data_IF_027121347192
#
_entry.id   IF_027121347192
#
_cell.length_a   1.000
_cell.length_b   1.000
_cell.length_c   1.000
_cell.angle_alpha   90.00
_cell.angle_beta   90.00
_cell.angle_gamma   90.00
#
_symmetry.space_group_name_H-M   'P 1'
#
loop_
_entity.id
_entity.type
_entity.pdbx_description
1 polymer ?
#
# COMPACT_ATOMS: atom_id res chain seq x y z
N UNK A 1 2.38 -26.24 -11.16
CA UNK A 1 2.05 -24.98 -11.51
C UNK A 1 1.60 -23.90 -10.24
N UNK A 2 0.27 -24.31 -9.89
CA UNK A 2 -0.42 -23.81 -8.43
C UNK A 2 0.73 -24.14 -6.94
N UNK A 3 1.56 -25.37 -7.05
CA UNK A 3 2.65 -25.55 -6.09
C UNK A 3 3.27 -24.55 -5.94
N UNK A 4 4.30 -24.51 -7.11
CA UNK A 4 5.04 -23.28 -6.92
C UNK A 4 4.66 -21.75 -6.78
N UNK A 5 3.57 -21.35 -7.10
CA UNK A 5 2.92 -20.34 -7.00
C UNK A 5 2.53 -20.00 -5.58
N UNK A 6 2.08 -21.42 -4.69
CA UNK A 6 2.22 -20.78 -3.31
C UNK A 6 3.58 -21.09 -2.42
N UNK A 7 4.32 -21.65 -2.80
CA UNK A 7 5.55 -21.41 -2.16
C UNK A 7 6.62 -20.37 -2.18
N UNK A 8 6.44 -19.98 -3.55
CA UNK A 8 7.12 -18.80 -3.76
C UNK A 8 6.44 -17.59 -3.26
N UNK A 9 4.85 -17.65 -2.81
CA UNK A 9 4.17 -16.76 -2.16
C UNK A 9 4.54 -16.73 -0.91
N UNK A 10 4.57 -17.93 -0.03
CA UNK A 10 5.12 -17.96 1.39
C UNK A 10 6.29 -17.84 1.42
N UNK A 11 7.33 -17.86 0.45
CA UNK A 11 8.79 -17.89 0.52
C UNK A 11 8.82 -15.94 0.26
N UNK A 12 8.44 -15.47 -0.21
CA UNK A 12 8.11 -13.70 -0.48
C UNK A 12 7.36 -13.15 1.73
N UNK A 13 6.61 -13.71 1.64
CA UNK A 13 5.88 -13.55 3.05
C UNK A 13 7.22 -13.77 4.11
N UNK A 14 7.75 -15.29 4.28
CA UNK A 14 8.85 -15.25 5.20
C UNK A 14 9.72 -14.11 5.07
N UNK A 15 10.53 -13.77 3.58
CA UNK A 15 11.51 -13.20 3.63
C UNK A 15 11.18 -11.72 4.26
N UNK A 16 9.51 -11.29 3.86
CA UNK A 16 8.82 -10.00 4.23
C UNK A 16 9.39 -9.83 5.74
N UNK A 17 8.68 -10.98 6.36
CA UNK A 17 8.67 -11.35 8.03
C UNK A 17 10.55 -11.12 8.42
N UNK A 18 11.23 -11.37 7.61
CA UNK A 18 12.57 -11.62 7.98
C UNK A 18 13.54 -10.19 7.67
N UNK A 19 12.79 -9.35 6.88
CA UNK A 19 13.43 -8.01 6.34
C UNK A 19 12.68 -7.24 7.85
N UNK A 20 11.54 -7.26 7.95
CA UNK A 20 10.81 -6.55 8.85
C UNK A 20 11.75 -7.03 10.75
N UNK A 21 12.19 -8.18 10.56
CA UNK A 21 12.93 -8.36 12.00
C UNK A 21 14.06 -8.18 12.05
N UNK A 22 15.04 -7.89 11.55
CA UNK A 22 16.34 -8.23 10.76
C UNK A 22 16.63 -6.19 10.57
N UNK A 23 15.29 -5.52 10.36
CA UNK A 23 16.02 -4.28 10.21
C UNK A 23 16.79 -3.22 11.13
N UNK A 24 16.61 -3.20 12.27
CA UNK A 24 17.77 -2.63 13.39
C UNK A 24 17.84 -3.79 14.26
N UNK A 25 18.84 -4.09 15.18
CA UNK A 25 18.42 -4.87 16.48
C UNK A 25 19.29 -4.13 17.17
N UNK A 26 19.01 -3.92 18.73
CA UNK A 26 19.53 -3.47 19.93
C UNK A 26 20.38 -4.48 20.49
N UNK A 27 21.60 -4.23 20.19
CA UNK A 27 22.51 -5.20 21.42
C UNK A 27 22.53 -4.88 22.56
N UNK A 28 21.98 -6.43 23.49
CA UNK A 28 21.26 -6.17 24.90
C UNK A 28 22.50 -6.18 25.65
N UNK A 29 23.88 -6.05 25.17
CA UNK A 29 24.69 -6.10 26.15
C UNK A 29 25.28 -4.27 26.18
N UNK A 30 25.16 -3.75 25.07
CA UNK A 30 25.40 -2.43 24.93
C UNK A 30 24.63 -1.37 24.80
N UNK A 31 23.39 -1.89 24.54
CA UNK A 31 22.16 -1.15 24.21
C UNK A 31 21.98 0.14 23.05
N UNK A 32 23.10 -0.52 21.90
CA UNK A 32 24.28 0.18 20.75
C UNK A 32 22.60 -0.51 19.41
N UNK A 33 22.11 0.23 18.63
CA UNK A 33 21.85 -0.15 17.58
C UNK A 33 22.64 -1.01 16.46
N UNK A 34 22.20 -2.18 16.24
CA UNK A 34 23.10 -3.01 15.06
C UNK A 34 22.08 -3.35 13.75
N UNK A 35 23.20 -3.88 12.94
CA UNK A 35 21.98 -4.47 11.58
C UNK A 35 22.46 -3.95 10.50
N UNK A 36 22.19 -4.28 9.57
CA UNK A 36 21.93 -3.90 7.82
C UNK A 36 21.79 -2.63 7.83
N UNK A 37 20.69 -2.74 8.48
CA UNK A 37 20.52 -0.86 7.57
C UNK A 37 20.90 0.01 8.68
N UNK A 38 21.36 -0.55 10.42
CA UNK A 38 22.06 0.25 11.08
C UNK A 38 23.14 0.66 10.53
N UNK A 39 23.83 -0.37 10.10
CA UNK A 39 25.50 -0.29 9.71
C UNK A 39 25.74 0.72 8.24
N UNK A 40 24.75 0.16 7.54
CA UNK A 40 24.25 0.99 6.33
C UNK A 40 23.93 2.51 6.07
N UNK A 41 22.85 3.24 6.68
CA UNK A 41 22.17 4.03 6.83
C UNK A 41 22.33 5.24 8.22
N UNK A 42 22.11 4.10 9.20
CA UNK A 42 21.87 4.78 10.28
C UNK A 42 22.98 5.26 11.25
N UNK A 43 23.84 4.57 10.90
CA UNK A 43 25.33 5.15 11.76
C UNK A 43 25.75 6.19 11.17
N UNK A 44 26.23 6.53 9.23
CA UNK A 44 26.23 7.78 8.76
C UNK A 44 25.59 8.83 8.80
N UNK A 45 24.37 8.34 9.30
CA UNK A 45 23.33 9.53 9.78
C UNK A 45 23.48 10.08 11.01
N UNK A 46 23.37 8.62 12.34
CA UNK A 46 23.84 9.57 13.46
C UNK A 46 25.48 10.62 12.90
N UNK A 47 26.27 9.97 12.80
CA UNK A 47 27.47 10.41 12.56
C UNK A 47 27.03 12.11 11.78
N UNK A 48 26.23 12.13 10.68
CA UNK A 48 26.34 13.56 10.02
C UNK A 48 25.27 14.20 11.07
N UNK A 49 24.57 13.68 12.41
CA UNK A 49 23.52 14.67 13.11
C UNK A 49 24.76 15.02 14.16
N UNK A 50 25.84 13.83 14.48
CA UNK A 50 26.98 14.64 15.43
C UNK A 50 27.56 15.65 14.79
N UNK A 51 28.47 15.64 13.73
CA UNK A 51 29.10 16.09 13.34
C UNK A 51 28.50 17.81 13.06
N UNK A 52 27.03 18.29 12.75
CA UNK A 52 26.28 19.14 12.54
C UNK A 52 26.10 20.09 13.62
N UNK A 53 25.58 19.23 14.72
CA UNK A 53 25.60 19.56 15.73
C UNK A 53 26.83 19.93 17.20
N UNK A 54 27.63 18.97 16.84
CA UNK A 54 29.16 19.74 17.86
C UNK A 54 30.20 20.25 16.63
N UNK A 55 30.57 19.48 15.78
CA UNK A 55 31.81 20.30 15.55
C UNK A 55 31.37 21.44 14.48
N UNK A 56 30.30 21.66 14.05
CA UNK A 56 29.57 22.71 13.24
C UNK A 56 28.97 23.40 14.32
N UNK A 57 28.82 22.78 15.60
CA UNK A 57 28.06 24.10 16.84
C UNK A 57 26.82 24.38 16.35
N UNK A 58 25.88 24.00 15.88
CA UNK A 58 24.55 24.33 15.61
C UNK A 58 23.33 23.54 16.26
N UNK A 59 24.29 22.85 16.92
CA UNK A 59 23.13 21.95 18.39
C UNK A 59 22.61 21.19 17.33
N UNK A 60 21.93 19.52 18.36
CA UNK A 60 21.70 19.00 18.01
C UNK A 60 20.00 18.62 17.30
N UNK A 61 19.33 20.04 17.26
CA UNK A 61 17.59 20.00 16.91
C UNK A 61 17.71 20.78 15.81
N UNK A 62 19.03 21.31 15.44
CA UNK A 62 18.85 22.31 14.05
C UNK A 62 19.63 20.81 13.41
N UNK A 63 21.16 20.02 13.97
CA UNK A 63 21.04 19.14 12.92
C UNK A 63 20.25 17.71 12.63
N UNK A 64 19.16 17.09 13.57
CA UNK A 64 17.94 16.39 12.90
C UNK A 64 17.50 17.17 12.10
N UNK A 65 17.30 18.88 12.10
CA UNK A 65 16.54 19.15 10.70
C UNK A 65 17.14 19.08 9.49
N UNK A 66 18.43 19.76 8.82
CA UNK A 66 19.40 19.20 8.37
C UNK A 66 19.63 18.25 7.89
N UNK A 67 19.77 17.01 8.04
CA UNK A 67 20.12 15.51 8.35
C UNK A 67 18.74 14.73 7.54
N UNK A 68 18.22 15.20 8.32
CA UNK A 68 16.30 14.97 7.49
C UNK A 68 15.88 15.84 6.12
N UNK A 69 16.28 16.86 5.90
CA UNK A 69 16.23 17.19 4.99
C UNK A 69 17.03 16.74 3.93
N UNK A 70 18.30 16.65 3.56
CA UNK A 70 19.29 16.03 3.07
C UNK A 70 18.89 14.84 2.51
N UNK A 71 19.09 13.68 3.51
CA UNK A 71 17.72 12.39 3.16
C UNK A 71 16.31 12.63 2.50
N UNK A 72 16.12 13.66 2.85
CA UNK A 72 14.48 13.81 2.12
C UNK A 72 14.80 13.72 0.60
N UNK A 73 15.97 15.21 0.16
CA UNK A 73 16.13 15.44 -0.72
C UNK A 73 17.25 13.92 -1.81
N UNK A 74 17.60 13.40 -1.47
CA UNK A 74 18.12 12.21 -1.80
C UNK A 74 17.05 10.92 -2.23
N UNK A 75 16.14 10.81 -1.41
CA UNK A 75 14.91 10.04 -1.37
C UNK A 75 14.11 10.29 -2.29
N UNK A 76 14.04 11.66 -2.98
CA UNK A 76 12.85 12.97 -3.58
C UNK A 76 12.51 12.09 -4.42
N UNK A 77 13.83 11.76 -6.05
CA UNK A 77 13.78 11.45 -7.14
C UNK A 77 13.12 9.94 -6.69
N UNK A 78 13.17 9.13 -6.15
CA UNK A 78 12.65 7.83 -6.35
C UNK A 78 10.86 8.15 -5.70
N UNK A 79 10.65 8.75 -4.37
CA UNK A 79 9.16 9.34 -4.51
C UNK A 79 8.38 9.56 -5.03
N UNK A 80 9.12 10.92 -6.08
CA UNK A 80 8.17 11.16 -7.36
C UNK A 80 7.99 10.26 -8.41
N UNK A 81 9.46 9.36 -8.33
CA UNK A 81 8.77 8.05 -9.44
C UNK A 81 7.63 7.36 -8.64
N UNK A 82 7.39 7.04 -7.24
CA UNK A 82 6.37 6.46 -6.75
C UNK A 82 5.12 6.99 -7.11
N UNK A 83 4.73 8.15 -7.07
CA UNK A 83 4.10 9.34 -6.70
C UNK A 83 3.65 9.51 -8.32
N UNK A 84 4.55 9.51 -9.45
CA UNK A 84 3.71 9.28 -11.11
C UNK A 84 3.30 8.65 -10.92
N UNK A 85 3.90 6.45 -10.36
CA UNK A 85 3.07 5.39 -11.25
C UNK A 85 1.53 5.50 -10.59
N UNK A 86 1.53 5.76 -9.45
CA UNK A 86 0.44 6.04 -8.44
C UNK A 86 -0.10 6.87 -8.97
N UNK A 87 -0.18 8.30 -9.50
CA UNK A 87 -1.01 9.42 -10.40
C UNK A 87 -1.33 8.92 -11.29
N UNK A 88 -0.36 8.08 -12.37
CA UNK A 88 -0.56 7.31 -13.54
C UNK A 88 -1.49 6.39 -13.70
N UNK A 89 -1.67 5.18 -12.37
CA UNK A 89 -2.81 4.49 -12.17
C UNK A 89 -4.05 5.22 -11.72
N UNK A 90 -4.50 6.18 -11.17
CA UNK A 90 -5.41 6.75 -10.41
C UNK A 90 -6.51 7.88 -12.26
N UNK A 91 -5.34 8.60 -12.71
CA UNK A 91 -5.93 8.91 -13.50
C UNK A 91 -6.64 8.29 -14.37
N UNK A 92 -5.88 6.59 -14.61
CA UNK A 92 -6.55 5.49 -15.69
C UNK A 92 -7.83 5.57 -15.05
N UNK A 93 -7.86 5.04 -13.76
CA UNK A 93 -9.00 4.83 -12.75
C UNK A 93 -9.90 6.20 -13.62
N UNK A 94 -9.61 7.18 -13.05
CA UNK A 94 -10.67 8.74 -13.10
C UNK A 94 -11.30 8.21 -14.82
N UNK A 95 -10.14 8.40 -16.02
CA UNK A 95 -10.61 7.95 -17.54
C UNK A 95 -11.74 7.49 -17.61
N UNK A 96 -11.50 5.79 -16.98
CA UNK A 96 -12.26 4.73 -17.16
C UNK A 96 -13.01 4.24 -16.06
N UNK A 97 -13.48 5.62 -15.48
CA UNK A 97 -14.58 5.66 -14.43
C UNK A 97 -15.85 5.24 -15.30
N UNK A 98 -16.63 5.06 -16.23
CA UNK A 98 -17.96 4.61 -16.97
C UNK A 98 -17.88 3.60 -17.36
N UNK A 99 -16.40 2.80 -16.92
CA UNK A 99 -16.52 1.27 -17.97
C UNK A 99 -16.50 0.63 -16.51
N UNK A 100 -15.52 1.22 -15.37
CA UNK A 100 -15.65 0.02 -14.42
C UNK A 100 -16.61 0.19 -13.41
N UNK A 101 -17.36 1.50 -13.42
CA UNK A 101 -18.38 1.63 -12.06
C UNK A 101 -19.49 0.39 -12.17
N UNK A 102 -19.81 0.20 -13.47
CA UNK A 102 -21.08 -0.79 -13.17
C UNK A 102 -20.49 -2.47 -12.40
N UNK A 103 -18.70 -2.64 -12.69
CA UNK A 103 -17.93 -3.93 -12.11
C UNK A 103 -18.08 -3.67 -10.00
N UNK A 104 -17.72 -2.32 -9.86
CA UNK A 104 -18.29 -1.56 -8.39
C UNK A 104 -19.00 -1.75 -7.90
N UNK A 105 -20.20 -1.24 -8.69
CA UNK A 105 -21.67 -1.02 -7.99
C UNK A 105 -21.76 -2.90 -7.87
N UNK A 106 -21.25 -3.81 -8.57
CA UNK A 106 -21.80 -4.89 -8.53
C UNK A 106 -20.81 -5.74 -7.56
N UNK A 107 -19.31 -5.31 -7.05
CA UNK A 107 -19.00 -5.36 -5.83
C UNK A 107 -19.58 -5.05 -4.33
N UNK A 108 -19.64 -3.04 -4.84
CA UNK A 108 -20.94 -3.21 -3.58
C UNK A 108 -22.18 -3.56 -3.02
N UNK A 109 -22.82 -4.17 -4.04
CA UNK A 109 -23.85 -4.66 -3.81
C UNK A 109 -23.77 -6.43 -3.55
N UNK A 110 -22.83 -6.85 -3.62
CA UNK A 110 -22.60 -8.41 -3.33
C UNK A 110 -22.81 -8.43 -1.31
N UNK A 111 -23.67 -9.60 -1.18
CA UNK A 111 -23.98 -9.75 -0.09
C UNK A 111 -22.63 -11.57 0.27
N UNK A 112 -23.03 -11.72 -0.20
CA UNK A 112 -22.01 -13.48 0.19
C UNK A 112 -20.85 -13.12 0.14
N UNK A 113 -20.44 -14.09 0.48
CA UNK A 113 -18.74 -14.14 0.45
C UNK A 113 -18.49 -14.46 -1.20
N UNK A 114 -18.96 -15.27 -1.60
CA UNK A 114 -18.83 -15.96 -3.10
C UNK A 114 -18.99 -14.84 -4.11
N UNK A 115 -20.52 -14.32 -4.23
CA UNK A 115 -20.78 -12.75 -5.00
C UNK A 115 -19.63 -11.82 -4.87
N UNK A 116 -18.97 -11.58 -3.81
CA UNK A 116 -18.46 -10.61 -3.54
C UNK A 116 -16.49 -11.12 -4.35
N UNK A 117 -16.43 -12.26 -4.11
CA UNK A 117 -15.40 -12.58 -5.08
C UNK A 117 -15.17 -12.37 -6.12
N UNK A 118 -16.85 -13.31 -7.10
CA UNK A 118 -17.42 -12.93 -8.31
C UNK A 118 -16.75 -11.57 -8.78
N UNK A 119 -17.26 -10.61 -8.35
CA UNK A 119 -17.38 -9.16 -8.30
C UNK A 119 -16.49 -8.84 -8.55
N UNK A 120 -14.86 -9.06 -7.18
CA UNK A 120 -13.85 -8.54 -7.72
C UNK A 120 -13.03 -8.79 -8.40
N UNK A 121 -13.14 -10.43 -8.64
CA UNK A 121 -12.39 -11.08 -10.21
C UNK A 121 -12.70 -10.19 -11.46
N UNK A 122 -14.22 -10.02 -11.70
CA UNK A 122 -14.87 -9.46 -12.49
C UNK A 122 -14.06 -7.99 -12.75
N UNK A 123 -14.19 -7.15 -11.54
CA UNK A 123 -13.54 -5.92 -11.27
C UNK A 123 -12.02 -6.11 -12.45
N UNK A 124 -11.23 -7.05 -11.13
CA UNK A 124 -9.84 -6.99 -11.85
C UNK A 124 -9.70 -7.31 -13.59
N UNK A 125 -10.79 -8.20 -14.20
CA UNK A 125 -10.82 -8.35 -15.23
C UNK A 125 -10.14 -7.16 -15.88
N UNK A 126 -11.80 -6.59 -16.03
CA UNK A 126 -12.06 -5.31 -16.41
C UNK A 126 -10.79 -4.66 -16.20
N UNK A 127 -10.02 -4.17 -14.96
CA UNK A 127 -9.31 -3.16 -14.64
C UNK A 127 -8.11 -3.57 -15.88
N UNK A 128 -7.61 -5.01 -15.89
CA UNK A 128 -6.75 -5.84 -16.32
C UNK A 128 -6.50 -5.70 -18.13
N UNK A 129 -7.61 -5.33 -18.65
CA UNK A 129 -8.17 -5.68 -20.27
C UNK A 129 -8.10 -4.10 -20.69
N UNK A 130 -8.00 -3.25 -19.67
CA UNK A 130 -7.96 -1.97 -20.29
C UNK A 130 -6.62 -1.34 -19.46
N UNK A 131 -5.42 -2.21 -19.13
CA UNK A 131 -4.34 -1.69 -18.96
C UNK A 131 -3.95 -1.20 -17.31
N UNK A 132 -4.83 -1.44 -16.63
CA UNK A 132 -4.71 -0.91 -15.11
C UNK A 132 -4.29 -2.16 -14.69
N UNK A 133 -2.77 -1.72 -14.18
CA UNK A 133 -2.22 -2.60 -13.24
C UNK A 133 -2.77 -2.91 -11.76
N UNK A 134 -3.04 -4.48 -11.64
CA UNK A 134 -2.83 -4.50 -9.90
C UNK A 134 -2.43 -3.78 -9.12
N UNK A 135 -1.42 -3.85 -9.25
CA UNK A 135 -0.50 -3.08 -8.16
C UNK A 135 0.44 -1.90 -8.34
N UNK A 136 -0.61 -0.84 -9.50
CA UNK A 136 0.19 0.21 -10.18
C UNK A 136 -0.24 1.33 -8.91
N UNK A 137 -1.27 1.47 -8.30
CA UNK A 137 -1.75 2.45 -7.96
C UNK A 137 -1.35 2.49 -6.51
N UNK A 138 -1.61 1.09 -5.48
CA UNK A 138 -1.71 1.45 -4.00
C UNK A 138 -1.32 0.11 -3.17
N UNK A 139 -0.14 0.09 -4.01
CA UNK A 139 0.62 -1.36 -3.62
C UNK A 139 1.06 -1.13 -2.08
N UNK A 140 1.83 -2.18 -1.56
CA UNK A 140 2.75 -1.62 0.50
C UNK A 140 3.53 -1.63 -0.72
N UNK A 141 4.14 -1.76 -2.00
CA UNK A 141 5.64 -1.42 -2.25
C UNK A 141 6.08 0.00 -1.73
N UNK A 142 5.33 1.42 -1.34
CA UNK A 142 5.93 2.74 -0.77
C UNK A 142 6.20 2.18 0.59
N UNK A 143 5.26 1.47 1.54
CA UNK A 143 5.57 1.30 2.98
C UNK A 143 6.99 0.28 3.48
N UNK A 144 7.41 -0.65 2.23
CA UNK A 144 8.26 -1.28 2.38
C UNK A 144 9.45 -0.44 2.29
N UNK A 145 9.58 0.53 1.12
CA UNK A 145 10.78 1.01 1.04
C UNK A 145 11.02 2.46 1.90
N UNK A 146 9.59 2.58 2.60
CA UNK A 146 9.88 3.77 3.50
C UNK A 146 10.65 3.00 5.08
N UNK A 147 9.70 1.47 5.74
CA UNK A 147 10.45 1.12 6.58
C UNK A 147 11.91 1.16 6.96
N UNK A 148 13.09 0.94 5.81
CA UNK A 148 14.64 1.23 6.66
C UNK A 148 14.70 2.14 6.97
N UNK A 149 14.74 3.30 5.99
CA UNK A 149 14.95 4.57 6.42
C UNK A 149 14.40 5.07 7.40
N UNK A 150 12.96 4.70 7.76
CA UNK A 150 12.29 5.44 8.81
C UNK A 150 12.96 4.50 10.38
N UNK A 151 13.55 3.37 10.38
CA UNK A 151 14.14 2.70 11.00
C UNK A 151 15.11 3.70 11.62
N UNK A 152 16.52 3.38 10.78
CA UNK A 152 17.47 3.85 10.70
C UNK A 152 17.53 5.45 11.41
N UNK A 153 16.55 6.24 10.60
CA UNK A 153 16.68 7.42 11.17
C UNK A 153 16.10 7.57 12.82
N UNK A 154 15.17 6.51 12.78
CA UNK A 154 14.55 6.25 14.23
C UNK A 154 15.80 6.49 15.58
N UNK A 155 16.29 5.42 15.05
CA UNK A 155 17.72 4.67 15.90
C UNK A 155 18.87 5.81 15.80
N UNK A 156 18.99 6.49 14.75
CA UNK A 156 19.69 7.90 14.46
C UNK A 156 19.55 9.07 15.35
N UNK A 157 18.17 9.69 15.66
CA UNK A 157 17.45 10.65 16.18
C UNK A 157 17.44 9.94 17.49
N UNK A 158 17.79 8.88 18.05
CA UNK A 158 17.59 8.29 19.35
C UNK A 158 18.92 7.79 20.39
N UNK A 159 19.82 7.73 19.02
CA UNK A 159 20.69 6.98 19.85
C UNK A 159 22.39 7.60 19.69
N UNK A 160 22.13 8.59 19.13
CA UNK A 160 23.01 9.75 18.72
C UNK A 160 23.90 10.42 19.91
N UNK A 161 25.04 10.17 20.53
CA UNK A 161 25.26 10.58 22.21
C UNK A 161 25.02 12.11 22.09
N UNK A 162 24.70 12.74 23.20
CA UNK A 162 24.34 13.86 23.83
C UNK A 162 22.47 14.65 22.72
N UNK A 163 22.18 13.87 22.30
CA UNK A 163 20.67 14.04 22.07
C UNK A 163 19.75 13.87 22.89
N UNK A 164 20.01 13.47 24.16
CA UNK A 164 19.04 12.82 25.29
C UNK A 164 19.10 14.05 26.12
N UNK A 165 20.24 14.85 26.20
CA UNK A 165 20.34 15.82 27.02
C UNK A 165 20.07 16.74 26.31
N UNK A 166 20.26 17.11 25.27
CA UNK A 166 20.04 18.62 24.41
C UNK A 166 18.76 18.94 24.10
N UNK A 167 18.45 20.19 24.04
CA UNK A 167 17.01 21.15 24.06
C UNK A 167 16.86 21.84 22.83
N UNK A 168 15.92 22.01 22.10
CA UNK A 168 15.64 22.80 20.92
C UNK A 168 14.18 23.43 21.03
N UNK A 169 14.99 24.98 20.58
CA UNK A 169 13.78 26.35 21.43
C UNK A 169 13.13 25.87 22.69
N UNK A 170 13.89 25.65 23.66
CA UNK A 170 13.23 24.87 24.35
C UNK A 170 12.50 23.56 25.06
N UNK A 171 12.31 22.74 24.20
CA UNK A 171 11.90 21.40 24.02
C UNK A 171 12.96 20.40 24.32
N UNK A 172 12.75 19.80 25.33
CA UNK A 172 14.02 19.19 25.62
C UNK A 172 13.89 17.74 24.24
N UNK A 173 15.14 17.24 23.92
CA UNK A 173 14.99 16.13 22.73
C UNK A 173 14.97 14.72 23.17
N UNK A 174 15.20 14.70 24.49
CA UNK A 174 14.79 13.18 25.09
C UNK A 174 13.99 12.36 25.53
N UNK A 175 12.83 13.53 25.29
CA UNK A 175 11.26 13.27 26.25
C UNK A 175 10.26 13.76 25.05
N UNK A 176 9.10 13.38 25.14
CA UNK A 176 8.45 13.51 24.45
C UNK A 176 7.51 14.86 24.47
N UNK A 177 7.44 15.58 23.57
CA UNK A 177 7.04 16.87 23.48
C UNK A 177 5.36 17.16 22.56
N UNK A 178 4.36 17.56 22.74
CA UNK A 178 2.74 18.35 22.67
C UNK A 178 3.14 18.88 21.91
N UNK A 179 3.70 20.08 22.08
CA UNK A 179 3.97 21.00 20.67
C UNK A 179 4.02 20.00 19.35
N UNK A 180 4.95 19.48 19.69
CA UNK A 180 5.81 18.53 17.92
C UNK A 180 4.78 17.68 18.08
N UNK A 181 4.44 17.09 18.33
CA UNK A 181 3.21 15.94 18.81
C UNK A 181 1.98 16.62 17.83
N UNK A 182 1.57 17.72 18.24
CA UNK A 182 0.07 18.15 17.78
C UNK A 182 0.47 18.90 16.20
N UNK A 183 1.86 19.79 16.25
CA UNK A 183 2.28 20.06 14.60
C UNK A 183 2.73 18.13 13.50
N UNK A 184 2.99 17.52 14.15
CA UNK A 184 3.16 16.50 13.17
C UNK A 184 1.98 15.87 12.75
N UNK A 185 0.96 15.58 13.65
CA UNK A 185 -0.08 15.41 13.68
C UNK A 185 -1.43 16.78 12.67
N UNK A 186 -1.03 17.84 12.75
CA UNK A 186 -1.23 18.69 11.98
C UNK A 186 -0.80 18.57 10.28
N UNK A 187 0.26 18.73 10.34
CA UNK A 187 1.20 18.15 8.87
C UNK A 187 0.64 16.97 7.95
N UNK A 188 0.66 16.09 9.09
CA UNK A 188 -0.07 14.89 8.39
C UNK A 188 -1.69 14.56 8.12
N UNK A 189 -2.06 15.19 8.53
CA UNK A 189 -3.43 15.65 8.26
C UNK A 189 -4.19 16.80 7.05
N UNK A 190 -3.02 17.43 6.83
CA UNK A 190 -3.05 18.54 5.69
C UNK A 190 -2.44 18.15 4.26
N UNK A 191 -1.66 16.75 4.99
CA UNK A 191 -0.78 16.22 3.56
C UNK A 191 -1.97 15.01 2.98
N UNK A 192 -2.68 14.38 4.50
CA UNK A 192 -3.76 13.39 3.89
C UNK A 192 -4.66 14.14 2.65
N UNK A 193 -5.11 15.47 3.21
CA UNK A 193 -6.07 15.90 2.64
C UNK A 193 -5.58 16.57 1.33
N UNK A 194 -4.23 16.97 1.07
CA UNK A 194 -3.77 16.94 -0.06
C UNK A 194 -3.55 15.66 -1.46
N UNK A 195 -3.75 14.71 -0.54
CA UNK A 195 -3.75 13.83 -1.63
C UNK A 195 -5.66 13.03 -2.52
N UNK A 196 -6.12 13.98 -1.98
CA UNK A 196 -7.50 13.44 -2.19
C UNK A 196 -7.83 14.72 -3.68
N UNK A 197 -6.58 15.38 -3.95
CA UNK A 197 -6.97 15.85 -4.77
C UNK A 197 -6.98 15.19 -6.19
N UNK A 198 -7.62 15.99 -7.08
CA UNK A 198 -7.62 14.80 -8.86
C UNK A 198 -8.19 13.71 -8.11
N UNK A 199 -8.64 12.98 -7.46
CA UNK A 199 -9.31 11.65 -7.20
C UNK A 199 -10.71 11.50 -7.54
N UNK A 200 -11.42 11.23 -8.76
CA UNK A 200 -12.45 11.16 -8.95
C UNK A 200 -13.31 9.85 -9.00
N UNK A 201 -12.46 8.66 -8.90
CA UNK A 201 -12.84 7.51 -9.23
C UNK A 201 -13.29 6.95 -7.29
N UNK A 202 -14.74 7.10 -7.13
CA UNK A 202 -15.64 6.62 -6.22
C UNK A 202 -14.94 5.77 -5.22
N UNK A 203 -14.51 5.06 -5.53
CA UNK A 203 -13.83 3.35 -4.90
C UNK A 203 -12.57 3.88 -4.49
N UNK A 204 -11.44 4.46 -5.09
CA UNK A 204 -10.09 5.21 -5.09
C UNK A 204 -10.50 6.15 -3.66
N UNK A 205 -11.30 6.69 -4.18
CA UNK A 205 -11.46 8.20 -3.06
C UNK A 205 -11.76 7.72 -1.71
N UNK A 206 -13.28 6.30 -1.31
CA UNK A 206 -13.38 6.12 -0.68
C UNK A 206 -12.24 5.61 0.33
N UNK A 207 -11.42 4.95 -0.28
CA UNK A 207 -10.31 4.60 0.59
C UNK A 207 -9.34 5.00 0.75
N UNK A 208 -8.76 6.34 0.35
CA UNK A 208 -8.31 7.56 0.64
C UNK A 208 -8.91 8.12 2.16
N UNK A 209 -10.08 8.61 2.02
CA UNK A 209 -10.80 8.66 2.69
C UNK A 209 -10.39 8.63 4.01
N UNK A 210 -10.80 7.18 4.28
CA UNK A 210 -10.14 6.18 5.72
C UNK A 210 -9.07 6.30 6.01
N UNK A 211 -8.13 6.55 5.28
CA UNK A 211 -6.94 6.92 5.19
C UNK A 211 -6.41 8.29 6.03
N UNK A 212 -6.78 9.35 5.48
CA UNK A 212 -7.13 10.84 5.74
C UNK A 212 -6.81 10.83 7.06
N UNK A 213 -7.64 10.08 8.12
CA UNK A 213 -7.65 9.88 9.44
C UNK A 213 -7.06 8.96 10.04
N UNK A 214 -6.82 7.80 9.52
CA UNK A 214 -5.68 6.69 10.20
C UNK A 214 -4.23 7.22 10.35
N UNK A 215 -3.89 7.79 8.83
CA UNK A 215 -2.28 8.29 9.14
C UNK A 215 -2.06 8.85 9.92
N UNK A 216 -2.41 10.25 10.01
CA UNK A 216 -1.90 11.28 10.64
C UNK A 216 -2.49 11.04 12.54
N UNK A 217 -3.34 9.97 12.57
CA UNK A 217 -3.85 9.35 13.88
C UNK A 217 -2.77 8.70 14.50
N UNK A 218 -2.18 7.21 13.37
CA UNK A 218 -0.88 7.09 14.04
C UNK A 218 0.19 7.09 14.03
N UNK A 219 0.59 8.14 13.63
CA UNK A 219 1.56 9.13 13.68
C UNK A 219 1.31 9.79 14.73
N UNK A 220 0.13 11.24 15.24
CA UNK A 220 0.34 11.41 16.77
C UNK A 220 0.27 10.12 17.76
N UNK A 221 -0.25 8.89 17.85
CA UNK A 221 -0.08 7.36 18.41
C UNK A 221 0.97 7.44 19.07
N UNK A 222 1.95 7.64 17.83
CA UNK A 222 3.39 6.87 17.78
C UNK A 222 4.20 8.19 18.46
N UNK A 223 4.33 9.38 18.17
CA UNK A 223 5.12 10.45 18.59
C UNK A 223 4.10 10.81 19.89
N UNK A 224 3.42 10.13 20.68
CA UNK A 224 3.26 10.23 22.18
C UNK A 224 4.17 9.04 23.20
N UNK A 225 4.76 8.49 22.39
CA UNK A 225 5.60 7.86 23.13
C UNK A 225 7.07 7.92 22.39
N UNK A 226 7.66 8.57 21.26
CA UNK A 226 8.66 8.86 20.69
C UNK A 226 9.38 10.23 21.68
N UNK A 227 10.47 10.38 21.76
CA UNK A 227 11.22 11.68 21.73
C UNK A 227 11.01 12.44 21.06
N UNK A 228 11.17 14.18 21.55
CA UNK A 228 11.06 14.85 20.94
C UNK A 228 12.32 15.02 19.43
N UNK A 229 13.12 14.74 19.76
CA UNK A 229 14.05 14.32 18.44
C UNK A 229 13.72 13.04 17.34
N UNK A 230 12.82 12.37 17.56
CA UNK A 230 12.35 10.99 16.48
C UNK A 230 10.65 11.94 16.01
N UNK A 231 10.34 12.73 16.88
CA UNK A 231 8.99 13.39 16.43
C UNK A 231 9.24 14.95 15.27
N UNK A 232 10.43 15.59 15.97
CA UNK A 232 10.93 16.49 15.10
C UNK A 232 11.14 16.04 13.95
N UNK A 233 12.18 14.74 13.34
CA UNK A 233 12.02 14.15 12.21
C UNK A 233 10.44 13.85 11.65
N UNK A 234 9.81 13.62 12.07
CA UNK A 234 8.26 13.36 11.40
C UNK A 234 7.71 14.84 10.92
N UNK A 235 7.68 15.79 11.95
CA UNK A 235 7.75 17.39 11.53
C UNK A 235 8.17 17.65 10.42
N UNK A 236 9.44 17.55 10.17
CA UNK A 236 10.23 17.92 8.98
C UNK A 236 9.83 17.29 7.86
N UNK A 237 9.49 16.37 7.91
CA UNK A 237 9.06 15.06 7.19
C UNK A 237 8.21 15.13 6.64
N UNK A 238 7.37 15.83 7.52
CA UNK A 238 5.86 15.48 6.84
C UNK A 238 5.44 17.62 5.99
N UNK A 239 6.37 18.01 6.58
CA UNK A 239 6.79 19.50 5.58
C UNK A 239 7.14 19.51 4.33
N UNK A 240 7.95 18.56 4.25
CA UNK A 240 8.44 17.93 2.98
C UNK A 240 7.55 16.90 2.45
N UNK A 241 6.89 16.08 2.68
CA UNK A 241 5.89 15.37 2.17
C UNK A 241 4.87 16.41 1.10
N UNK A 242 4.32 17.69 2.49
CA UNK A 242 3.46 18.43 1.68
C UNK A 242 3.79 18.86 0.59
N UNK A 243 5.33 19.35 0.27
CA UNK A 243 5.88 20.69 -0.54
C UNK A 243 6.00 19.54 -2.06
N UNK A 244 6.10 18.06 -1.67
CA UNK A 244 6.19 16.89 -2.71
C UNK A 244 4.85 16.99 -3.37
N UNK A 245 3.46 16.50 -2.41
CA UNK A 245 2.00 16.28 -2.97
C UNK A 245 1.84 17.58 -3.64
N UNK A 246 2.40 18.99 -3.25
CA UNK A 246 2.17 19.90 -4.17
C UNK A 246 2.47 19.63 -6.17
N UNK A 247 3.83 19.61 -5.90
CA UNK A 247 4.43 18.78 -6.90
C UNK A 247 4.03 18.21 -7.54
N UNK A 248 3.54 17.01 -6.92
CA UNK A 248 2.55 15.78 -7.63
C UNK A 248 1.22 16.55 -8.63
N UNK A 249 0.34 17.22 -7.10
CA UNK A 249 -0.99 18.10 -7.94
C UNK A 249 -1.07 18.49 -8.99
N UNK A 250 0.43 19.46 -9.12
CA UNK A 250 0.25 20.69 -9.71
C UNK A 250 1.03 20.26 -11.14
N UNK A 251 2.17 19.49 -11.17
CA UNK A 251 3.03 19.53 -11.96
C UNK A 251 2.91 18.18 -12.78
N UNK A 252 2.98 17.41 -11.70
CA UNK A 252 2.84 15.53 -12.37
C UNK A 252 1.35 14.98 -12.75
N UNK A 253 0.76 15.15 -11.87
CA UNK A 253 -1.46 14.82 -12.51
C UNK A 253 -1.51 15.52 -13.52
N UNK A 254 -1.53 17.05 -14.37
CA UNK A 254 -2.00 17.75 -15.19
C UNK A 254 -1.23 16.78 -16.41
N UNK A 255 0.25 16.98 -16.34
CA UNK A 255 0.80 15.74 -17.54
C UNK A 255 0.48 14.80 -17.67
N UNK A 256 0.14 14.27 -16.51
CA UNK A 256 -0.55 12.89 -16.43
C UNK A 256 -2.18 12.31 -17.57
N UNK A 257 -2.64 13.44 -16.75
CA UNK A 257 -4.24 13.46 -17.26
C UNK A 257 -4.23 13.85 -18.93
N UNK A 258 -3.52 14.41 -19.19
CA UNK A 258 -3.60 14.86 -20.59
C UNK A 258 -2.60 13.83 -21.15
N UNK A 259 -1.89 12.61 -21.17
CA UNK A 259 -1.37 11.81 -21.65
C UNK A 259 -2.23 10.65 -21.46
N UNK A 260 -3.14 10.55 -20.46
CA UNK A 260 -4.17 9.34 -20.61
C UNK A 260 -5.12 9.66 -21.22
N UNK A 261 -5.72 11.03 -21.53
CA UNK A 261 -6.61 11.28 -22.31
C UNK A 261 -6.05 11.22 -23.89
N UNK A 262 -4.66 11.58 -24.22
CA UNK A 262 -4.69 11.36 -25.91
C UNK A 262 -4.82 9.54 -26.43
N UNK A 263 -4.12 9.38 -25.09
CA UNK A 263 -3.69 7.46 -25.13
C UNK A 263 -5.25 6.75 -25.38
N UNK A 264 -6.15 7.09 -24.87
CA UNK A 264 -7.64 6.59 -24.53
C UNK A 264 -8.44 7.40 -26.02
N UNK A 265 -7.82 8.42 -26.49
CA UNK A 265 -8.22 8.95 -27.90
C UNK A 265 -8.21 7.97 -29.09
N UNK A 266 -6.91 7.84 -29.03
CA UNK A 266 -6.00 6.96 -29.89
C UNK A 266 -6.66 5.34 -30.32
N UNK A 267 -6.48 5.25 -28.44
CA UNK A 267 -7.20 3.38 -28.21
C UNK A 267 -8.75 3.49 -27.64
N UNK A 268 -9.92 3.90 -28.12
CA UNK A 268 -11.03 3.63 -27.06
C UNK A 268 -11.37 2.72 -26.58
N UNK A 269 -11.44 2.89 -25.26
CA UNK A 269 -11.97 1.73 -24.65
C UNK A 269 -13.16 0.80 -25.28
N UNK A 270 -13.32 -0.71 -25.15
CA UNK A 270 -13.67 -1.54 -26.07
C UNK A 270 -15.10 -1.33 -24.73
N UNK A 271 -16.43 -0.96 -24.77
CA UNK A 271 -17.02 -1.34 -23.90
C UNK A 271 -17.16 -2.55 -23.61
N UNK A 272 -16.39 -3.11 -22.29
CA UNK A 272 -16.93 -4.72 -21.92
C UNK A 272 -18.13 -4.94 -21.86
N UNK A 273 -18.39 -6.06 -22.80
CA UNK A 273 -19.57 -6.85 -23.28
C UNK A 273 -19.40 -7.14 -21.37
N UNK A 274 -20.68 -7.30 -20.63
CA UNK A 274 -21.36 -7.85 -19.31
C UNK A 274 -20.90 -9.61 -20.04
N UNK A 275 -19.42 -9.42 -19.65
CA UNK A 275 -19.42 -11.13 -20.12
C UNK A 275 -20.10 -12.12 -19.06
N UNK A 276 -21.60 -12.88 -19.44
CA UNK A 276 -22.16 -13.72 -18.55
C UNK A 276 -21.41 -14.26 -17.89
N UNK A 277 -21.43 -14.27 -16.38
CA UNK A 277 -21.10 -14.92 -15.85
C UNK A 277 -20.53 -16.42 -16.70
N UNK A 278 -19.57 -16.76 -16.90
CA UNK A 278 -19.52 -18.33 -17.56
C UNK A 278 -19.97 -19.12 -16.42
N UNK A 279 -21.32 -19.06 -17.29
CA UNK A 279 -22.16 -20.61 -16.33
C UNK A 279 -20.87 -21.30 -16.21
N UNK A 280 -21.08 -22.09 -14.45
CA UNK A 280 -20.62 -23.14 -14.07
C UNK A 280 -21.03 -23.82 -14.92
N UNK A 281 -20.65 -24.55 -16.27
CA UNK A 281 -21.10 -25.71 -16.81
C UNK A 281 -21.74 -26.86 -15.73
N UNK A 282 -22.97 -26.29 -15.36
CA UNK A 282 -23.80 -27.77 -14.88
C UNK A 282 -23.54 -28.78 -15.24
N UNK A 283 -22.99 -29.34 -14.30
CA UNK A 283 -22.55 -30.80 -14.39
C UNK A 283 -22.73 -31.66 -13.57
N UNK A 284 -24.00 -31.28 -13.10
CA UNK A 284 -24.85 -32.21 -12.66
C UNK A 284 -25.56 -33.27 -13.63
N UNK A 285 -25.22 -34.61 -13.60
CA UNK A 285 -25.52 -35.57 -14.24
C UNK A 285 -27.27 -35.84 -14.46
N UNK A 286 -27.58 -35.44 -15.59
CA UNK A 286 -28.51 -35.41 -16.12
C UNK A 286 -28.95 -37.05 -14.98
N UNK A 287 -30.31 -36.74 -13.62
CA UNK A 287 -31.24 -37.84 -13.93
C UNK A 287 -31.16 -38.52 -15.03
N UNK A 288 -31.24 -39.60 -15.23
CA UNK A 288 -31.97 -40.92 -16.43
C UNK A 288 -33.07 -40.16 -16.01
N UNK A 289 -33.80 -39.98 -17.53
CA UNK A 289 -35.20 -39.74 -17.22
C UNK A 289 -35.62 -41.25 -17.46
N UNK A 290 -36.51 -41.31 -16.50
CA UNK A 290 -37.31 -42.69 -15.69
C UNK A 290 -38.12 -43.84 -17.95
N UNK A 291 -36.95 -44.46 -18.30
CA UNK A 291 -37.38 -44.87 -19.81
C UNK A 291 -38.85 -45.56 -18.98
N UNK A 292 -39.82 -45.35 -19.30
CA UNK A 292 -40.96 -46.01 -19.23
C UNK A 292 -41.06 -47.24 -20.82
N UNK A 293 -39.73 -48.10 -20.50
CA UNK A 293 -40.45 -48.95 -21.68
C UNK A 293 -41.57 -49.89 -21.10
N UNK A 294 -42.54 -49.69 -22.09
CA UNK A 294 -43.19 -51.07 -22.15
C UNK A 294 -42.51 -52.04 -22.22
N UNK A 295 -42.01 -53.08 -22.44
CA UNK A 295 -41.40 -54.22 -22.29
C UNK A 295 -42.54 -54.83 -22.39
N UNK A 296 -43.44 -55.55 -23.23
CA UNK A 296 -43.93 -56.85 -23.02
C UNK A 296 -43.60 -58.26 -22.68
N UNK A 297 -43.79 -58.32 -21.82
CA UNK A 297 -43.41 -59.63 -21.13
C UNK A 297 -43.82 -61.08 -21.94
N UNK A 298 -42.73 -61.24 -23.17
CA UNK A 298 -42.72 -62.37 -23.90
C UNK A 298 -42.76 -63.49 -23.15
N UNK A 299 -42.88 -64.36 -22.30
CA UNK A 299 -43.07 -65.84 -21.06
C UNK A 299 -42.57 -66.43 -22.25
N UNK A 300 -40.94 -66.79 -21.76
CA UNK A 300 -39.98 -67.49 -22.64
C UNK A 300 -39.78 -69.01 -22.43
N UNK A 301 -41.02 -69.37 -21.33
CA UNK A 301 -40.91 -70.32 -20.13
C UNK A 301 -42.14 -71.52 -20.38
N UNK A 302 -42.99 -70.90 -20.98
CA UNK A 302 -44.36 -71.83 -21.07
C UNK A 302 -43.95 -72.60 -22.09
N UNK A 303 -43.42 -73.70 -21.32
CA UNK A 303 -43.35 -75.46 -22.50
C UNK A 303 -41.99 -75.98 -21.81
N UNK A 304 -41.65 -76.52 -20.46
CA UNK A 304 -40.87 -77.37 -19.81
C UNK A 304 -41.51 -77.53 -18.36
N UNK A 305 -42.78 -78.39 -18.36
CA UNK A 305 -42.67 -79.38 -17.36
C UNK A 305 -42.92 -80.87 -17.65
N UNK A 306 -42.16 -81.54 -17.67
CA UNK A 306 -42.59 -82.93 -17.64
C UNK A 306 -42.32 -83.31 -16.39
N UNK A 307 -43.55 -84.34 -16.05
CA UNK A 307 -44.11 -85.06 -15.11
C UNK A 307 -42.74 -86.15 -14.52
N UNK A 308 -42.39 -85.87 -13.47
CA UNK A 308 -42.25 -87.59 -12.84
C UNK A 308 -42.60 -86.57 -11.17
#
# INVERSE_FOLDING_TARGET
MKSIKRFAFSAMGVAMLLVLTGCVNVDKTTGQPTGFIWNTIGAPMAEAIKYFATDKGLGFGVAIIIVTIIVRLIILPLGIYQSWKATLHSEKMNALKHVLEPHQTRLKKATTQEEKLEAQQALFAAQKEHGISMFGGVGCFPILLQMPFFSAIYFAAQHTEGVAQASYLGIPLGSPSMILVACAGVLYYLQSLLSLHGVEDEMQREQIKKMIYMSPLMIVVFSLFSPASVTLYWVVGGFMMILQQFIVNYIVRPKLRKKVREELAKNPPKASAFSKPSGRKDVTPEQPTAITSKKKHKNRNAGKQRSR
#
